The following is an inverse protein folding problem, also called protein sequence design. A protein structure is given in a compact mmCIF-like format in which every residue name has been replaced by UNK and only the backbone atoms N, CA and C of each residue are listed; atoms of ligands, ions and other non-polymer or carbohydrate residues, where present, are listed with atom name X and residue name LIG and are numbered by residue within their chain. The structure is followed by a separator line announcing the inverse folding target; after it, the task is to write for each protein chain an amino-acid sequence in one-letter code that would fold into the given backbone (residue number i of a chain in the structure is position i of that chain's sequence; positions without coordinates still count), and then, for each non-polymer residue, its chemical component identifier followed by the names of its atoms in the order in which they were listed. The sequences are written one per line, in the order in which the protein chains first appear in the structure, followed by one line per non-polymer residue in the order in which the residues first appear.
data_IF_361610766349
#
_entry.id   IF_361610766349
#
_cell.length_a   1.000
_cell.length_b   1.000
_cell.length_c   1.000
_cell.angle_alpha   90.00
_cell.angle_beta   90.00
_cell.angle_gamma   90.00
#
_symmetry.space_group_name_H-M   'P 1'
#
loop_
_entity.id
_entity.type
_entity.pdbx_description
1 polymer ?
#
# COMPACT_ATOMS: atom_id res chain seq x y z
N UNK A 1 -22.61 9.69 -4.83
CA UNK A 1 -22.75 9.07 -3.28
C UNK A 1 -22.33 10.07 -2.59
N UNK A 2 -22.84 9.71 -1.40
CA UNK A 2 -23.04 10.30 -0.15
C UNK A 2 -22.23 9.49 0.77
N UNK A 3 -20.81 9.02 0.28
CA UNK A 3 -20.49 7.80 0.96
C UNK A 3 -18.59 8.86 1.30
N UNK A 4 -18.09 8.17 2.34
CA UNK A 4 -16.57 8.68 2.69
C UNK A 4 -15.41 8.16 1.16
N UNK A 5 -14.53 8.37 1.34
CA UNK A 5 -13.93 8.49 0.03
C UNK A 5 -12.68 8.52 0.49
N UNK A 6 -11.43 7.52 -0.50
CA UNK A 6 -9.85 7.46 -0.22
C UNK A 6 -9.50 8.24 -1.56
N UNK A 7 -8.62 9.13 -1.58
CA UNK A 7 -8.30 9.85 -2.85
C UNK A 7 -7.01 9.43 -2.77
N UNK A 8 -6.32 8.35 -3.50
CA UNK A 8 -5.27 7.95 -3.80
C UNK A 8 -4.36 8.60 -4.87
N UNK A 9 -3.09 9.02 -4.57
CA UNK A 9 -2.06 9.29 -5.29
C UNK A 9 -0.70 8.75 -5.29
N UNK A 10 -0.32 7.83 -6.20
CA UNK A 10 0.78 7.10 -6.04
C UNK A 10 2.33 8.16 -6.27
N UNK A 11 3.59 7.94 -5.68
CA UNK A 11 4.68 8.67 -6.01
C UNK A 11 4.79 9.17 -7.78
N UNK A 12 4.40 8.50 -8.70
CA UNK A 12 4.59 8.41 -9.92
C UNK A 12 3.16 9.87 -10.52
N UNK A 13 1.87 9.65 -9.72
CA UNK A 13 0.65 10.35 -9.71
C UNK A 13 1.59 11.86 -9.33
N UNK A 14 2.08 12.17 -8.45
CA UNK A 14 2.23 12.70 -7.50
C UNK A 14 3.50 13.30 -8.55
N UNK A 15 4.64 13.17 -8.94
CA UNK A 15 5.39 13.43 -9.92
C UNK A 15 4.86 13.80 -11.13
N UNK A 16 3.93 13.29 -11.51
CA UNK A 16 3.24 14.16 -12.78
C UNK A 16 2.54 15.10 -12.75
N UNK A 17 1.71 14.87 -11.64
CA UNK A 17 0.49 16.60 -11.19
C UNK A 17 1.35 17.39 -10.38
N UNK A 18 2.10 16.83 -9.52
CA UNK A 18 2.73 17.82 -8.93
C UNK A 18 1.86 18.02 -7.38
N UNK A 19 2.37 17.88 -6.41
CA UNK A 19 1.84 18.21 -5.03
C UNK A 19 1.17 19.18 -4.84
N UNK A 20 1.38 20.22 -4.73
CA UNK A 20 0.39 21.65 -4.84
C UNK A 20 -0.37 21.19 -5.52
N UNK A 21 -0.91 21.22 -6.42
CA UNK A 21 -1.78 21.04 -7.63
C UNK A 21 -2.70 19.79 -6.92
N UNK A 22 -2.47 18.75 -6.41
CA UNK A 22 -3.35 17.33 -5.91
C UNK A 22 -3.62 18.22 -4.57
N UNK A 23 -2.89 18.54 -3.46
CA UNK A 23 -3.74 19.03 -2.65
C UNK A 23 -4.50 20.54 -2.78
N UNK A 24 -4.33 21.27 -3.75
CA UNK A 24 -5.14 22.00 -3.97
C UNK A 24 -6.71 21.49 -4.43
N UNK A 25 -6.87 20.83 -5.06
CA UNK A 25 -7.80 19.88 -6.05
C UNK A 25 -8.66 19.18 -5.13
N UNK A 26 -8.03 18.79 -4.15
CA UNK A 26 -8.90 17.81 -2.92
C UNK A 26 -9.57 18.58 -2.06
N UNK A 27 -8.58 19.59 -1.82
CA UNK A 27 -9.20 20.90 -0.77
C UNK A 27 -9.96 21.29 -1.12
N UNK A 28 -10.13 21.72 -2.63
CA UNK A 28 -11.51 22.20 -2.97
C UNK A 28 -12.51 21.56 -3.45
N UNK A 29 -12.37 20.24 -3.42
CA UNK A 29 -13.22 19.15 -3.19
C UNK A 29 -13.74 18.84 -2.10
N UNK A 30 -12.97 18.82 -1.02
CA UNK A 30 -13.29 18.88 0.72
C UNK A 30 -14.60 20.25 0.54
N UNK A 31 -14.01 21.48 -0.07
CA UNK A 31 -15.34 22.42 0.33
C UNK A 31 -16.46 22.51 -0.29
N UNK A 32 -16.12 21.79 -1.77
CA UNK A 32 -17.36 21.77 -2.76
C UNK A 32 -18.46 20.59 -1.95
N UNK A 33 -18.33 19.68 -1.37
CA UNK A 33 -18.73 18.53 -0.94
C UNK A 33 -18.44 18.27 1.05
N UNK A 34 -18.58 19.19 1.73
CA UNK A 34 -18.33 19.20 3.29
C UNK A 34 -19.28 18.09 3.79
N UNK A 35 -20.03 17.78 3.23
CA UNK A 35 -20.81 16.60 3.75
C UNK A 35 -20.27 15.25 3.94
N UNK A 36 -18.77 15.05 2.68
CA UNK A 36 -18.46 13.98 2.87
C UNK A 36 -17.07 13.56 3.11
N UNK A 37 -16.54 12.62 3.79
CA UNK A 37 -15.54 12.31 4.64
C UNK A 37 -14.40 12.27 3.18
N UNK A 38 -13.06 13.26 3.04
CA UNK A 38 -12.28 12.79 2.25
C UNK A 38 -10.95 12.45 2.86
N UNK A 39 -10.16 11.33 2.80
CA UNK A 39 -8.74 11.10 3.06
C UNK A 39 -7.60 11.69 1.70
N UNK A 40 -7.02 11.98 1.60
CA UNK A 40 -6.25 12.32 0.98
C UNK A 40 -4.82 11.24 0.97
N UNK A 41 -4.70 10.13 0.35
CA UNK A 41 -3.49 9.14 0.45
C UNK A 41 -2.37 9.11 -0.13
N UNK A 42 -1.15 8.97 0.26
CA UNK A 42 0.16 8.38 -0.55
C UNK A 42 0.36 7.28 -0.56
N UNK A 43 0.00 6.59 -2.05
CA UNK A 43 -0.23 5.26 -2.00
C UNK A 43 1.12 5.05 -2.53
N UNK A 44 1.34 3.55 -2.51
CA UNK A 44 3.20 3.03 -2.47
C UNK A 44 4.28 4.12 -2.32
N UNK A 45 4.34 4.25 -1.20
CA UNK A 45 5.66 4.75 -0.48
C UNK A 45 6.48 4.34 -0.45
N UNK A 46 8.00 4.48 -0.89
CA UNK A 46 9.36 3.26 -1.05
C UNK A 46 10.16 4.20 -0.48
N UNK A 47 9.95 4.63 0.28
CA UNK A 47 10.66 4.90 1.50
C UNK A 47 10.27 6.60 2.65
N UNK A 48 11.13 6.96 3.79
CA UNK A 48 10.34 7.74 4.53
C UNK A 48 10.19 9.33 3.74
N UNK A 49 10.80 9.70 3.07
CA UNK A 49 11.15 10.62 2.45
C UNK A 49 10.01 11.06 1.55
N UNK A 50 9.19 10.38 0.89
CA UNK A 50 7.83 9.72 0.14
C UNK A 50 6.71 10.25 0.80
N UNK A 51 6.68 9.46 2.04
CA UNK A 51 5.75 9.83 2.71
C UNK A 51 5.69 10.95 3.70
N UNK A 52 6.71 11.24 4.31
CA UNK A 52 7.13 12.55 5.09
C UNK A 52 6.83 13.69 3.94
N UNK A 53 7.21 13.84 2.35
CA UNK A 53 6.73 15.00 1.95
C UNK A 53 5.76 14.76 1.49
N UNK A 54 4.82 13.49 1.40
CA UNK A 54 3.23 13.77 1.13
C UNK A 54 2.79 14.64 2.53
N UNK A 55 3.04 14.24 3.88
CA UNK A 55 2.21 14.69 4.92
C UNK A 55 2.74 16.49 4.56
N UNK A 56 3.43 16.42 4.08
CA UNK A 56 3.95 17.88 4.04
C UNK A 56 3.24 18.76 3.20
N UNK A 57 3.10 18.17 2.37
CA UNK A 57 1.99 18.59 1.28
C UNK A 57 0.19 18.92 1.75
N UNK A 58 -0.25 17.99 2.58
CA UNK A 58 -1.25 18.29 3.23
C UNK A 58 -2.29 16.62 3.03
N UNK A 59 -1.44 15.53 2.65
CA UNK A 59 -1.77 14.20 2.64
C UNK A 59 -2.20 13.70 4.25
N UNK A 60 -3.09 13.02 4.12
CA UNK A 60 -4.11 12.70 5.49
C UNK A 60 -3.52 11.15 5.98
N UNK A 61 -3.02 10.53 5.07
CA UNK A 61 -2.68 9.59 5.33
C UNK A 61 -1.60 8.98 4.50
N UNK A 62 -0.70 8.23 4.59
CA UNK A 62 0.39 7.26 3.81
C UNK A 62 0.68 5.79 3.88
N UNK A 63 0.71 5.51 2.47
CA UNK A 63 0.60 3.72 2.73
C UNK A 63 2.84 3.94 2.87
N UNK A 64 3.49 3.49 3.65
CA UNK A 64 5.04 2.74 3.76
C UNK A 64 4.91 1.32 2.80
N UNK A 65 5.16 1.17 1.77
CA UNK A 65 5.89 0.19 1.35
C UNK A 65 7.15 -0.43 1.32
N UNK A 66 7.41 -1.01 2.12
CA UNK A 66 8.72 -1.81 2.82
C UNK A 66 8.65 -3.02 2.20
N UNK A 67 8.21 -3.63 1.28
CA UNK A 67 7.79 -5.47 0.64
C UNK A 67 9.07 -5.31 -0.01
N UNK A 68 9.92 -3.73 -0.74
CA UNK A 68 10.90 -3.93 -1.40
C UNK A 68 12.21 -3.71 -0.50
N UNK A 69 13.31 -3.76 -0.99
CA UNK A 69 14.70 -3.03 -0.23
C UNK A 69 14.47 -1.86 -1.02
N UNK A 70 15.85 -1.05 -1.03
CA UNK A 70 15.71 0.23 -1.62
C UNK A 70 16.31 0.31 -2.97
N UNK A 71 16.71 -0.67 -3.24
CA UNK A 71 16.91 -0.92 -5.08
C UNK A 71 15.36 -0.61 -5.73
N UNK A 72 14.31 -0.91 -4.76
CA UNK A 72 12.90 -1.34 -5.76
C UNK A 72 12.74 -2.40 -6.03
N UNK A 73 13.64 -3.35 -6.12
CA UNK A 73 13.69 -4.17 -6.98
C UNK A 73 13.84 -5.98 -5.73
N UNK A 74 14.54 -5.68 -4.95
CA UNK A 74 14.56 -6.93 -4.56
C UNK A 74 13.89 -7.01 -3.02
N UNK A 75 12.82 -8.36 -3.39
CA UNK A 75 11.78 -8.85 -2.01
C UNK A 75 13.00 -8.01 -0.60
N UNK A 76 12.10 -7.51 0.02
CA UNK A 76 12.72 -6.81 1.13
C UNK A 76 12.77 -8.22 2.46
N UNK A 77 13.68 -8.04 3.44
CA UNK A 77 13.45 -9.07 4.49
C UNK A 77 12.22 -8.37 5.42
N UNK A 78 11.80 -9.17 5.79
CA UNK A 78 10.48 -9.17 7.29
C UNK A 78 10.81 -7.56 8.11
N UNK A 79 12.05 -7.74 8.99
CA UNK A 79 12.49 -7.37 9.46
C UNK A 79 12.76 -5.97 9.25
N UNK A 80 13.52 -5.20 7.55
CA UNK A 80 13.52 -4.33 7.37
C UNK A 80 12.24 -3.91 7.02
N UNK A 81 11.32 -4.50 6.58
CA UNK A 81 9.68 -4.01 6.31
C UNK A 81 9.50 -3.19 7.51
N UNK A 82 9.00 -4.44 8.76
CA UNK A 82 8.68 -3.53 9.93
C UNK A 82 9.68 -2.53 10.59
N UNK A 83 11.04 -2.43 10.71
CA UNK A 83 11.70 -1.10 10.98
C UNK A 83 11.31 0.31 10.07
N UNK A 84 10.90 0.36 8.61
CA UNK A 84 10.57 1.19 8.09
C UNK A 84 9.64 1.73 8.26
N UNK A 85 8.94 0.79 7.85
CA UNK A 85 6.69 0.93 8.62
C UNK A 85 6.67 1.64 9.22
N UNK A 86 7.29 0.97 10.88
CA UNK A 86 7.29 1.49 12.22
C UNK A 86 7.61 3.35 12.33
N UNK A 87 8.56 3.03 11.63
CA UNK A 87 9.47 4.55 11.59
C UNK A 87 8.30 5.91 11.20
N UNK A 88 8.00 5.46 10.02
CA UNK A 88 6.99 5.91 9.09
C UNK A 88 5.91 6.34 9.98
N UNK A 89 5.03 5.39 10.69
CA UNK A 89 3.57 5.24 11.40
C UNK A 89 3.94 6.09 12.98
N UNK A 90 5.50 6.10 13.15
CA UNK A 90 5.82 6.98 14.63
C UNK A 90 5.74 8.93 14.38
N UNK A 91 5.99 9.28 13.20
CA UNK A 91 6.62 10.24 12.79
C UNK A 91 4.66 10.83 12.12
N UNK A 92 4.01 9.57 11.20
CA UNK A 92 2.77 9.93 10.40
C UNK A 92 1.52 10.66 12.03
N UNK A 93 2.03 9.71 12.98
CA UNK A 93 1.10 9.85 14.10
C UNK A 93 0.89 10.74 14.85
N UNK A 94 2.49 11.30 14.71
CA UNK A 94 2.26 12.71 15.86
C UNK A 94 2.21 13.91 15.02
N UNK A 95 1.94 14.02 13.66
CA UNK A 95 0.82 15.04 13.16
C UNK A 95 -0.65 14.72 12.90
N UNK A 96 -0.87 13.16 13.26
CA UNK A 96 -2.36 13.08 13.04
C UNK A 96 -2.34 12.32 11.33
N UNK A 97 -1.45 11.97 11.16
CA UNK A 97 -1.51 11.23 9.74
C UNK A 97 -2.03 10.14 9.82
N UNK A 98 -2.65 9.13 8.97
CA UNK A 98 -2.49 7.28 9.11
C UNK A 98 -1.77 7.11 8.34
N UNK A 99 -1.81 5.85 8.47
CA UNK A 99 -0.15 4.88 8.05
C UNK A 99 -0.77 3.58 7.48
N UNK A 100 -0.58 3.44 6.36
CA UNK A 100 -0.88 1.75 5.99
C UNK A 100 0.45 1.31 5.64
N UNK A 101 0.23 -0.16 6.07
CA UNK A 101 2.00 -1.14 5.88
C UNK A 101 1.77 -1.82 4.87
N UNK A 102 2.61 -2.63 3.98
CA UNK A 102 2.13 -3.93 2.83
C UNK A 102 3.03 -4.81 3.56
N UNK A 103 2.65 -5.62 3.77
CA UNK A 103 3.07 -7.26 3.97
C UNK A 103 2.97 -7.97 2.76
N UNK A 104 3.93 -9.18 2.19
CA UNK A 104 3.80 -9.50 1.00
C UNK A 104 4.31 -8.84 -0.08
N UNK A 105 4.73 -9.44 -1.57
CA UNK A 105 5.06 -8.89 -2.55
C UNK A 105 3.58 -9.04 -3.40
N UNK A 106 3.30 -7.72 -3.69
CA UNK A 106 1.91 -7.40 -4.64
C UNK A 106 2.83 -8.53 -6.14
N UNK A 107 1.66 -9.73 -6.36
CA UNK A 107 1.78 -10.19 -7.62
C UNK A 107 0.95 -11.37 -7.89
N UNK A 108 1.25 -11.96 -9.02
CA UNK A 108 0.45 -13.29 -9.19
C UNK A 108 0.84 -14.17 -9.16
N UNK A 109 0.20 -14.92 -8.30
CA UNK A 109 0.54 -16.60 -8.18
C UNK A 109 0.30 -17.72 -9.64
N UNK A 110 -0.59 -17.27 -10.58
CA UNK A 110 -0.29 -17.91 -12.13
C UNK A 110 1.03 -17.90 -12.63
N UNK A 111 1.37 -16.62 -12.63
CA UNK A 111 2.65 -16.20 -13.07
C UNK A 111 4.31 -16.05 -12.70
N UNK A 112 3.87 -16.16 -11.08
CA UNK A 112 4.94 -16.01 -10.35
C UNK A 112 5.47 -14.59 -10.50
N UNK A 113 5.01 -13.59 -11.07
CA UNK A 113 6.02 -12.13 -11.27
C UNK A 113 5.11 -11.51 -10.46
N UNK A 114 6.00 -10.37 -10.05
CA UNK A 114 5.46 -9.08 -9.19
C UNK A 114 4.62 -7.90 -10.24
N UNK A 115 3.82 -7.81 -9.52
CA UNK A 115 3.16 -6.20 -10.05
C UNK A 115 4.26 -5.27 -10.32
N UNK A 116 3.84 -4.02 -11.22
CA UNK A 116 5.53 -2.74 -10.94
C UNK A 116 4.11 -1.62 -10.82
N UNK A 117 4.67 -1.00 -9.67
CA UNK A 117 3.96 0.00 -9.20
C UNK A 117 4.93 1.45 -9.76
N UNK A 118 4.94 2.63 -10.19
CA UNK A 118 5.44 3.59 -10.65
C UNK A 118 7.03 3.22 -10.84
N UNK A 119 6.81 1.83 -12.20
CA UNK A 119 7.66 1.35 -12.94
C UNK A 119 8.92 0.77 -11.97
N UNK A 120 8.75 -0.07 -10.55
CA UNK A 120 9.43 -0.09 -9.69
C UNK A 120 8.75 -1.48 -9.08
N UNK A 121 9.39 -2.92 -8.90
CA UNK A 121 8.69 -4.06 -8.35
C UNK A 121 9.72 -5.00 -8.61
N UNK A 122 9.61 -6.27 -7.74
CA UNK A 122 10.93 -7.43 -7.48
C UNK A 122 10.76 -7.78 -9.03
N UNK A 123 11.83 -8.53 -9.35
CA UNK A 123 12.88 -9.14 -10.58
C UNK A 123 12.76 -10.31 -10.37
N UNK A 124 12.22 -10.96 -11.38
CA UNK A 124 12.52 -12.65 -11.41
C UNK A 124 11.05 -13.38 -11.10
N UNK A 125 11.47 -14.63 -10.85
CA UNK A 125 9.96 -15.44 -10.34
C UNK A 125 10.12 -15.12 -8.64
N UNK A 126 8.99 -15.16 -8.04
CA UNK A 126 8.22 -15.16 -7.18
C UNK A 126 7.84 -16.42 -6.27
N UNK A 127 7.78 -17.13 -4.93
CA UNK A 127 7.28 -18.00 -4.63
C UNK A 127 5.94 -17.69 -4.12
N UNK A 128 5.03 -18.49 -4.00
CA UNK A 128 3.41 -18.09 -3.25
C UNK A 128 3.65 -17.75 -1.59
N UNK A 129 4.95 -18.05 -0.99
CA UNK A 129 5.05 -17.05 0.11
C UNK A 129 5.24 -15.91 0.06
N UNK A 130 6.12 -15.57 -0.94
CA UNK A 130 6.53 -14.07 -1.21
C UNK A 130 5.14 -13.60 -1.55
N UNK A 131 3.85 -14.08 -2.55
CA UNK A 131 2.65 -13.68 -3.38
C UNK A 131 1.97 -13.88 -2.30
N UNK A 132 1.93 -14.51 -1.11
CA UNK A 132 0.80 -14.46 0.20
C UNK A 132 1.10 -14.09 1.37
N UNK A 133 0.49 -12.80 1.87
CA UNK A 133 0.86 -12.70 3.25
C UNK A 133 0.30 -13.97 4.07
N UNK A 134 1.71 -14.27 4.88
CA UNK A 134 1.00 -14.87 6.12
C UNK A 134 0.38 -13.95 7.32
N UNK A 135 -0.43 -15.13 7.51
CA UNK A 135 -2.02 -14.24 8.91
C UNK A 135 -1.16 -14.22 10.25
N UNK A 136 -0.15 -14.76 10.18
CA UNK A 136 0.43 -14.91 11.76
C UNK A 136 1.37 -13.68 12.02
N UNK A 137 2.54 -13.75 10.53
CA UNK A 137 3.53 -12.38 10.43
C UNK A 137 2.41 -11.28 9.95
N UNK A 138 0.96 -11.37 9.46
CA UNK A 138 -0.04 -9.97 9.52
C UNK A 138 0.05 -9.53 10.77
N UNK A 139 -0.46 -10.14 12.04
CA UNK A 139 -0.81 -9.91 13.08
C UNK A 139 0.45 -9.37 14.21
N UNK A 140 1.70 -9.79 13.68
CA UNK A 140 3.17 -9.52 14.37
C UNK A 140 3.36 -8.48 13.76
N UNK A 141 3.27 -8.12 12.39
CA UNK A 141 3.50 -7.03 12.37
C UNK A 141 3.07 -5.67 12.26
N UNK A 142 1.50 -5.40 12.52
CA UNK A 142 0.46 -4.43 12.63
C UNK A 142 0.78 -4.22 14.43
N UNK A 143 1.31 -5.38 15.11
CA UNK A 143 1.50 -5.19 16.29
C UNK A 143 2.78 -4.50 16.61
N UNK A 144 3.93 -5.03 15.96
CA UNK A 144 5.16 -4.19 15.86
C UNK A 144 5.62 -2.45 15.28
N UNK A 145 4.57 -2.24 14.59
CA UNK A 145 4.49 -1.11 13.40
C UNK A 145 3.79 0.00 14.03
N UNK A 146 2.40 -0.31 14.64
CA UNK A 146 1.15 0.40 14.90
C UNK A 146 0.75 0.80 13.79
N UNK A 147 0.48 0.34 12.72
CA UNK A 147 -0.13 1.13 11.30
C UNK A 147 -1.49 0.71 11.54
N UNK A 148 -2.67 1.91 10.87
CA UNK A 148 -4.11 2.28 10.77
C UNK A 148 -4.85 1.22 10.19
N UNK A 149 -3.91 0.42 8.82
CA UNK A 149 -4.13 -0.48 7.96
C UNK A 149 -3.28 -1.12 7.28
N UNK A 150 -3.40 -2.58 6.93
CA UNK A 150 -2.59 -3.28 6.61
C UNK A 150 -3.06 -3.54 4.74
N UNK A 151 -2.20 -3.20 3.85
CA UNK A 151 -2.31 -3.89 2.57
C UNK A 151 -1.68 -5.43 2.65
N UNK A 152 -2.33 -6.34 1.75
CA UNK A 152 -2.01 -7.54 2.11
C UNK A 152 -1.72 -8.39 0.45
N UNK A 153 -0.64 -9.22 0.62
CA UNK A 153 -0.86 -9.75 -0.95
C UNK A 153 -1.40 -10.63 -0.39
N UNK A 154 -2.53 -11.00 -1.98
CA UNK A 154 -3.12 -11.97 -2.03
C UNK A 154 -3.51 -13.18 -3.65
N UNK A 155 -2.61 -12.96 -4.02
CA UNK A 155 -2.43 -13.52 -5.20
C UNK A 155 -2.98 -13.01 -6.45
N UNK A 156 -2.93 -11.49 -6.60
CA UNK A 156 -3.27 -11.30 -7.50
C UNK A 156 -2.38 -9.64 -8.02
N UNK A 157 -2.25 -9.03 -8.78
CA UNK A 157 -1.86 -7.78 -9.12
C UNK A 157 -2.81 -6.68 -9.75
N UNK A 158 -2.64 -5.40 -9.43
CA UNK A 158 -3.29 -4.41 -9.73
C UNK A 158 -3.60 -4.54 -11.78
N UNK A 159 -4.52 -4.13 -11.47
CA UNK A 159 -5.09 -3.93 -13.52
C UNK A 159 -5.96 -4.60 -13.97
N UNK A 160 -6.35 -4.20 -15.36
CA UNK A 160 -7.25 -5.15 -15.93
C UNK A 160 -7.09 -6.43 -15.99
N UNK A 161 -5.69 -6.40 -16.68
CA UNK A 161 -5.02 -7.73 -17.35
C UNK A 161 -4.23 -8.40 -16.67
N UNK A 162 -4.80 -9.23 -15.60
CA UNK A 162 -4.22 -9.91 -14.64
C UNK A 162 -4.03 -11.80 -14.79
N UNK A 163 -4.43 -12.23 -16.09
CA UNK A 163 -3.84 -13.62 -16.63
C UNK A 163 -4.29 -14.14 -17.92
N UNK A 164 -3.46 -15.21 -18.36
CA UNK A 164 -2.85 -15.67 -19.20
C UNK A 164 -4.07 -16.29 -20.02
N UNK A 165 -4.92 -17.00 -19.02
CA UNK A 165 -6.20 -17.86 -19.53
C UNK A 165 -7.22 -17.41 -18.48
N UNK A 166 -8.39 -18.03 -19.00
CA UNK A 166 -9.42 -17.93 -18.06
C UNK A 166 -9.56 -18.40 -17.00
N UNK A 167 -9.78 -17.78 -15.98
CA UNK A 167 -9.15 -18.13 -14.85
C UNK A 167 -10.64 -19.60 -14.12
N UNK A 168 -10.01 -20.52 -13.57
CA UNK A 168 -10.23 -22.01 -13.07
C UNK A 168 -10.58 -22.00 -11.31
N UNK A 169 -11.59 -21.26 -10.77
CA UNK A 169 -11.82 -21.46 -9.94
C UNK A 169 -11.30 -19.89 -8.80
N UNK A 170 -11.63 -19.89 -7.67
CA UNK A 170 -11.05 -18.67 -6.86
C UNK A 170 -9.91 -18.00 -7.36
N UNK A 171 -9.62 -16.36 -7.64
CA UNK A 171 -8.46 -15.90 -8.27
C UNK A 171 -7.95 -15.20 -6.76
N UNK A 172 -8.41 -14.81 -5.99
CA UNK A 172 -8.13 -14.52 -4.95
C UNK A 172 -8.04 -15.37 -3.48
N UNK A 173 -7.02 -15.47 -2.94
CA UNK A 173 -6.47 -16.38 -1.92
C UNK A 173 -7.96 -16.01 -0.49
N UNK A 174 -8.93 -16.42 -0.70
CA UNK A 174 -9.96 -15.84 0.32
C UNK A 174 -10.07 -16.33 1.57
N UNK A 175 -9.50 -17.46 1.60
CA UNK A 175 -9.02 -17.96 3.08
C UNK A 175 -7.66 -17.36 3.67
N UNK A 176 -6.60 -16.91 2.95
CA UNK A 176 -5.74 -16.08 3.36
C UNK A 176 -6.04 -14.73 3.93
N UNK A 177 -6.99 -14.19 3.71
CA UNK A 177 -7.93 -12.98 3.64
C UNK A 177 -8.27 -13.53 4.38
N UNK A 178 -9.82 -13.76 4.60
CA UNK A 178 -10.34 -14.49 5.91
C UNK A 178 -9.43 -14.67 7.55
N UNK A 179 -8.48 -15.45 7.26
CA UNK A 179 -7.83 -15.86 8.35
C UNK A 179 -6.57 -14.54 8.94
N UNK A 180 -6.37 -13.75 8.05
CA UNK A 180 -6.09 -12.50 8.07
C UNK A 180 -6.99 -11.54 8.76
N UNK A 181 -8.31 -11.29 8.77
CA UNK A 181 -9.50 -10.52 9.17
C UNK A 181 -9.90 -11.39 10.54
N UNK A 182 -9.55 -12.47 10.47
CA UNK A 182 -9.78 -12.78 12.15
C UNK A 182 -8.76 -12.73 12.80
N UNK A 183 -7.62 -11.99 12.96
CA UNK A 183 -6.28 -12.17 13.61
C UNK A 183 -6.03 -10.36 13.68
N UNK A 184 -6.63 -10.07 13.01
CA UNK A 184 -6.39 -8.29 12.79
C UNK A 184 -7.71 -7.23 13.21
#
# INVERSE_FOLDING_TARGET
TDSPVILQASRGARAYAGDIMLSHIVAALAKMYPTIPICMHQDHGNNEATCMTAIGHGFTSVMMDGSLESDQKTPASYDYNVQITKKVAEIAHWVGASVEGELGVLGSLETGEAAKEDGSGAEGKLDAKQLLTDPDQALDFVKKTDVDALASACGTSHGAYKFSRKPDGDILAMDVIEKIHKKI
#
